data_IF_642429372136
#
_entry.id   IF_642429372136
#
_cell.length_a   1.000
_cell.length_b   1.000
_cell.length_c   1.000
_cell.angle_alpha   90.00
_cell.angle_beta   90.00
_cell.angle_gamma   90.00
#
_symmetry.space_group_name_H-M   'P 1'
#
loop_
_entity.id
_entity.type
_entity.pdbx_description
1 polymer ?
#
# COMPACT_ATOMS: atom_id res chain seq x y z
N UNK A 1 -1.63 35.45 -5.39
CA UNK A 1 -2.61 35.53 -4.91
C UNK A 1 -3.78 34.56 -5.11
N UNK A 2 -3.75 33.81 -4.01
CA UNK A 2 -4.59 32.72 -3.91
C UNK A 2 -6.13 33.26 -3.47
N UNK A 3 -7.16 32.80 -4.19
CA UNK A 3 -8.61 33.02 -3.81
C UNK A 3 -8.86 31.66 -3.16
N UNK A 4 -9.63 32.00 -1.97
CA UNK A 4 -10.27 30.44 -1.10
C UNK A 4 -11.69 30.61 -1.25
N UNK A 5 -12.52 29.92 -1.31
CA UNK A 5 -13.61 29.27 -1.36
C UNK A 5 -14.04 28.58 -0.39
N UNK A 6 -15.00 28.33 0.35
CA UNK A 6 -15.73 27.95 1.50
C UNK A 6 -17.21 27.28 1.01
N UNK A 7 -17.27 26.26 1.23
CA UNK A 7 -19.02 25.41 1.19
C UNK A 7 -18.86 24.73 2.43
N UNK A 8 -19.84 24.31 2.94
CA UNK A 8 -20.20 23.07 3.28
C UNK A 8 -20.53 22.14 2.24
N UNK A 9 -20.51 20.64 2.25
CA UNK A 9 -20.73 19.25 1.79
C UNK A 9 -22.25 19.41 0.93
N UNK A 10 -23.19 19.96 1.81
CA UNK A 10 -24.29 19.50 1.57
C UNK A 10 -24.75 20.95 0.56
N UNK A 11 -24.12 22.41 0.73
CA UNK A 11 -24.03 23.12 -0.20
C UNK A 11 -23.28 23.16 -1.65
N UNK A 12 -22.33 21.94 -1.68
CA UNK A 12 -21.54 22.43 -2.87
C UNK A 12 -21.93 22.15 -4.28
N UNK A 13 -23.23 21.85 -4.44
CA UNK A 13 -23.65 22.16 -5.71
C UNK A 13 -24.38 23.00 -6.07
N UNK A 14 -24.81 24.13 -4.97
CA UNK A 14 -25.26 25.37 -4.97
C UNK A 14 -23.72 26.76 -4.95
N UNK A 15 -23.32 27.03 -5.76
CA UNK A 15 -22.25 27.63 -5.53
C UNK A 15 -22.97 29.11 -5.07
N UNK A 16 -24.01 29.62 -5.07
CA UNK A 16 -24.32 30.68 -4.62
C UNK A 16 -24.22 30.80 -3.06
N UNK A 17 -24.11 29.28 -2.35
CA UNK A 17 -23.92 29.53 -0.89
C UNK A 17 -22.97 29.40 -0.51
N UNK A 18 -22.00 29.66 -1.13
CA UNK A 18 -19.90 29.19 -1.14
C UNK A 18 -19.76 30.75 -0.79
N UNK A 19 -18.78 30.73 0.01
CA UNK A 19 -18.11 32.33 0.61
C UNK A 19 -16.67 32.13 0.08
N UNK A 20 -16.13 33.30 -0.08
CA UNK A 20 -14.74 33.76 -1.02
C UNK A 20 -14.12 34.83 -0.43
N UNK A 21 -12.77 34.41 -0.29
CA UNK A 21 -11.57 35.31 0.38
C UNK A 21 -10.94 35.58 -0.40
N UNK A 22 -10.40 36.51 -0.59
CA UNK A 22 -9.14 36.94 -1.41
C UNK A 22 -8.24 36.83 -0.28
N UNK A 23 -7.01 36.67 -1.27
CA UNK A 23 -5.57 37.13 0.15
C UNK A 23 -5.16 38.20 1.17
N UNK A 24 -5.65 37.89 2.33
CA UNK A 24 -5.85 39.18 3.25
C UNK A 24 -7.14 39.95 3.29
N UNK A 25 -8.21 39.71 2.45
CA UNK A 25 -9.62 40.14 2.45
C UNK A 25 -10.42 39.43 3.56
N UNK A 26 -11.54 40.47 3.27
CA UNK A 26 -12.98 40.38 4.01
C UNK A 26 -13.58 38.91 3.66
N UNK A 27 -14.73 37.92 4.43
CA UNK A 27 -15.31 36.96 3.77
C UNK A 27 -16.61 37.54 3.07
N UNK A 28 -16.05 37.41 1.75
CA UNK A 28 -17.84 37.49 1.13
C UNK A 28 -18.53 36.58 0.29
N UNK A 29 -19.84 36.96 -0.12
CA UNK A 29 -20.46 35.69 -0.68
C UNK A 29 -19.81 35.80 -2.06
N UNK A 30 -19.57 34.37 -2.38
CA UNK A 30 -19.36 34.01 -3.72
C UNK A 30 -20.09 34.49 -4.77
N UNK A 31 -19.07 34.94 -6.18
CA UNK A 31 -19.79 35.84 -7.12
C UNK A 31 -20.40 34.44 -7.90
N UNK A 32 -21.31 34.47 -8.57
CA UNK A 32 -21.72 33.10 -9.51
C UNK A 32 -20.98 32.89 -10.02
N UNK A 33 -20.76 31.44 -10.62
CA UNK A 33 -19.68 31.11 -11.60
C UNK A 33 -18.88 30.20 -11.00
N UNK A 34 -17.80 29.35 -11.85
CA UNK A 34 -16.84 28.62 -11.47
C UNK A 34 -15.80 29.44 -10.81
N UNK A 35 -15.24 28.44 -9.64
CA UNK A 35 -13.75 29.15 -9.25
C UNK A 35 -12.79 28.97 -10.36
N UNK A 36 -11.67 29.71 -10.44
CA UNK A 36 -10.31 29.57 -11.03
C UNK A 36 -10.15 28.34 -10.70
N UNK A 37 -9.12 27.51 -11.76
CA UNK A 37 -8.25 26.54 -11.57
C UNK A 37 -7.25 26.65 -10.21
N UNK A 38 -6.61 27.41 -10.23
CA UNK A 38 -5.47 27.92 -9.09
C UNK A 38 -6.14 28.61 -7.61
N UNK A 39 -7.79 28.32 -7.59
CA UNK A 39 -8.30 28.92 -6.32
C UNK A 39 -8.17 27.41 -5.65
N UNK A 40 -7.87 27.70 -4.20
CA UNK A 40 -8.55 26.90 -3.41
C UNK A 40 -9.79 26.67 -2.83
N UNK A 41 -10.13 25.23 -3.19
CA UNK A 41 -11.51 25.19 -2.04
C UNK A 41 -11.62 24.26 -0.79
N UNK A 42 -12.09 24.76 0.30
CA UNK A 42 -12.25 24.50 1.93
C UNK A 42 -13.70 24.00 1.91
N UNK A 43 -13.71 22.60 1.91
CA UNK A 43 -15.09 21.78 2.31
C UNK A 43 -14.96 21.59 3.35
N UNK A 44 -16.20 21.82 3.89
CA UNK A 44 -16.46 21.36 5.44
C UNK A 44 -17.54 20.16 5.70
N UNK A 45 -16.90 19.19 5.93
CA UNK A 45 -18.02 17.62 6.55
C UNK A 45 -18.72 17.81 7.70
N UNK A 46 -20.11 17.95 7.35
CA UNK A 46 -20.77 17.62 8.90
C UNK A 46 -19.84 16.98 10.18
N UNK A 47 -20.43 17.62 10.59
CA UNK A 47 -19.58 17.09 12.14
C UNK A 47 -19.97 15.72 12.75
N UNK A 48 -21.30 15.81 12.66
CA UNK A 48 -21.86 14.01 12.62
C UNK A 48 -21.61 13.09 12.30
N UNK A 49 -20.94 13.22 10.64
CA UNK A 49 -20.37 12.09 10.04
C UNK A 49 -18.71 11.69 10.50
N UNK A 50 -18.63 12.27 11.65
CA UNK A 50 -16.79 12.62 11.28
C UNK A 50 -16.75 12.02 13.24
N UNK A 51 -16.25 11.13 13.52
CA UNK A 51 -15.87 11.01 14.63
C UNK A 51 -14.40 11.64 15.14
N UNK A 52 -13.91 12.40 16.25
CA UNK A 52 -13.34 12.66 17.01
C UNK A 52 -12.74 12.29 18.32
N UNK A 53 -11.41 11.48 17.99
CA UNK A 53 -11.21 11.25 19.88
C UNK A 53 -9.37 11.14 20.35
N UNK A 54 -8.95 11.04 21.14
CA UNK A 54 -8.17 11.86 21.56
C UNK A 54 -7.44 9.96 21.91
N UNK A 55 -6.42 9.66 20.60
CA UNK A 55 -5.23 8.60 20.98
C UNK A 55 -4.01 8.63 21.67
N UNK A 56 -3.90 7.87 22.31
CA UNK A 56 -2.11 7.80 22.99
C UNK A 56 -0.92 7.65 21.86
N UNK A 57 -0.94 8.12 20.88
CA UNK A 57 -0.01 7.87 19.89
C UNK A 57 1.87 8.28 20.55
N UNK A 58 2.73 7.53 20.62
CA UNK A 58 3.58 7.36 21.08
C UNK A 58 4.51 8.14 19.92
N UNK A 59 5.96 8.22 19.86
CA UNK A 59 6.54 9.82 19.70
C UNK A 59 6.48 9.46 17.92
N UNK A 60 5.95 8.81 17.18
CA UNK A 60 5.83 8.50 16.54
C UNK A 60 4.46 8.39 15.57
N UNK A 61 3.57 9.42 16.66
CA UNK A 61 2.09 10.21 16.18
C UNK A 61 2.08 10.55 14.46
N UNK A 62 2.74 11.68 14.55
CA UNK A 62 2.63 12.54 13.10
C UNK A 62 3.02 11.68 12.13
N UNK A 63 3.47 10.25 12.22
CA UNK A 63 4.13 9.86 11.17
C UNK A 63 3.40 8.27 11.03
N UNK A 64 2.37 8.62 11.75
CA UNK A 64 1.17 7.33 11.64
C UNK A 64 0.19 7.72 10.12
N UNK A 65 0.09 6.83 9.20
CA UNK A 65 -0.04 6.55 8.29
C UNK A 65 -2.05 6.32 8.49
N UNK A 66 -3.06 6.81 7.51
CA UNK A 66 -4.01 7.03 7.88
C UNK A 66 -4.78 5.61 7.67
N UNK A 67 -4.27 4.22 7.69
CA UNK A 67 -4.71 3.50 7.68
C UNK A 67 -4.42 2.75 9.15
N UNK A 68 -3.53 2.74 9.95
CA UNK A 68 -2.59 2.61 10.85
C UNK A 68 -3.09 3.59 12.00
N UNK A 69 -3.95 4.68 11.86
CA UNK A 69 -4.43 5.27 12.35
C UNK A 69 -5.85 5.04 12.91
N UNK A 70 -6.68 4.34 12.00
CA UNK A 70 -7.88 3.93 11.64
C UNK A 70 -7.84 2.57 13.39
N UNK A 71 -6.95 1.70 13.47
CA UNK A 71 -6.88 0.58 14.37
C UNK A 71 -6.48 1.44 15.46
N UNK A 72 -5.90 2.26 15.78
CA UNK A 72 -5.42 3.32 16.81
C UNK A 72 -6.69 3.28 18.00
N UNK A 73 -8.07 3.38 17.37
CA UNK A 73 -9.12 4.14 17.58
C UNK A 73 -9.98 2.71 17.34
N UNK A 74 -9.77 1.53 17.52
CA UNK A 74 -10.36 0.11 16.81
C UNK A 74 -11.50 0.04 17.86
N UNK A 75 -11.49 0.51 19.13
CA UNK A 75 -12.22 -0.18 20.07
C UNK A 75 -13.12 1.15 20.38
N UNK A 76 -12.93 2.34 19.53
CA UNK A 76 -14.14 2.92 19.68
C UNK A 76 -14.88 3.61 18.49
N UNK A 77 -14.71 2.40 17.73
CA UNK A 77 -14.85 2.55 16.30
C UNK A 77 -16.45 1.25 16.75
N UNK A 78 -17.76 1.72 16.09
CA UNK A 78 -18.74 0.55 15.98
C UNK A 78 -18.68 -0.31 14.66
N UNK A 79 -17.97 -0.15 13.89
CA UNK A 79 -17.45 -0.72 12.63
C UNK A 79 -16.17 -0.85 12.55
N UNK A 80 -16.14 -2.13 11.22
CA UNK A 80 -14.64 -2.43 10.80
C UNK A 80 -13.99 -1.27 10.49
N UNK A 81 -12.56 -0.86 11.26
CA UNK A 81 -11.38 0.03 11.12
C UNK A 81 -11.06 0.23 9.44
N UNK A 82 -11.12 -1.39 8.67
CA UNK A 82 -10.93 -1.09 7.35
C UNK A 82 -11.68 -0.30 6.47
N UNK A 83 -12.86 0.10 7.09
CA UNK A 83 -13.81 0.80 6.06
C UNK A 83 -14.19 1.85 6.53
N UNK A 84 -12.96 2.80 7.59
CA UNK A 84 -12.64 3.77 7.78
C UNK A 84 -11.56 4.83 7.64
N UNK A 85 -11.36 5.58 7.34
CA UNK A 85 -9.91 6.56 6.74
C UNK A 85 -10.18 7.73 8.17
N UNK A 86 -9.12 7.18 8.75
CA UNK A 86 -8.56 7.95 10.12
C UNK A 86 -7.47 9.30 9.66
N UNK A 87 -7.21 10.20 10.59
CA UNK A 87 -6.21 11.14 10.39
C UNK A 87 -6.13 11.67 11.24
N UNK A 88 -4.41 11.90 11.86
CA UNK A 88 -3.96 12.16 13.11
C UNK A 88 -3.66 13.60 12.96
N UNK A 89 -4.22 14.52 13.86
CA UNK A 89 -3.87 15.86 13.98
C UNK A 89 -2.77 15.66 14.48
N UNK A 90 -1.85 17.19 13.82
CA UNK A 90 -1.19 17.49 13.95
C UNK A 90 -0.82 18.13 15.68
N UNK A 91 -0.37 17.43 16.62
CA UNK A 91 -0.46 17.08 17.99
C UNK A 91 0.21 19.28 18.42
N UNK A 92 -0.47 19.53 19.46
CA UNK A 92 -0.13 20.82 20.08
C UNK A 92 0.92 20.56 20.97
N UNK A 93 1.83 21.36 20.97
CA UNK A 93 3.40 21.47 21.79
C UNK A 93 3.05 21.06 22.97
N UNK A 94 3.15 20.21 24.08
CA UNK A 94 2.86 19.81 25.30
C UNK A 94 1.40 18.88 25.39
N UNK A 95 1.09 18.85 24.61
CA UNK A 95 -0.35 17.48 24.81
C UNK A 95 0.07 16.03 24.48
N UNK A 96 0.21 15.03 25.53
CA UNK A 96 0.66 13.79 24.49
C UNK A 96 -0.45 13.11 24.19
N UNK A 97 -1.66 13.50 24.23
CA UNK A 97 -2.43 12.85 23.11
C UNK A 97 -3.05 13.72 22.23
N UNK A 98 -3.29 12.86 20.67
CA UNK A 98 -3.28 13.17 19.89
C UNK A 98 -4.70 13.31 19.11
N UNK A 99 -5.61 14.07 18.23
CA UNK A 99 -6.44 13.79 18.08
C UNK A 99 -6.77 12.79 17.30
N UNK A 100 -7.20 12.09 16.73
CA UNK A 100 -7.77 11.18 15.58
C UNK A 100 -9.32 11.58 14.95
N UNK A 101 -9.06 11.92 13.75
CA UNK A 101 -10.36 12.37 12.88
C UNK A 101 -10.82 11.04 12.10
N UNK A 102 -12.01 10.35 12.45
CA UNK A 102 -12.15 9.26 11.53
C UNK A 102 -13.61 9.58 10.76
N UNK A 103 -14.07 8.78 9.44
CA UNK A 103 -14.75 8.88 8.66
C UNK A 103 -14.57 7.69 7.76
N UNK A 104 -16.03 7.47 6.92
CA UNK A 104 -16.11 6.23 6.26
C UNK A 104 -15.41 6.39 4.99
N UNK A 105 -14.75 5.73 4.36
CA UNK A 105 -14.43 5.89 2.84
C UNK A 105 -15.01 5.81 2.39
N UNK A 106 -15.97 5.88 2.04
CA UNK A 106 -17.49 5.78 1.18
C UNK A 106 -17.61 7.03 1.15
N UNK A 107 -18.26 8.05 1.87
CA UNK A 107 -18.35 9.02 2.45
C UNK A 107 -17.08 10.03 2.07
N UNK A 108 -16.00 9.62 2.15
CA UNK A 108 -14.68 10.50 1.52
C UNK A 108 -14.57 10.33 0.41
N UNK A 109 -14.58 9.32 -0.33
CA UNK A 109 -14.99 8.80 -2.03
C UNK A 109 -15.92 9.58 -2.38
N UNK A 110 -17.13 9.57 -2.16
CA UNK A 110 -17.96 10.84 -2.70
C UNK A 110 -17.56 12.25 -2.63
N UNK A 111 -17.42 12.33 -1.50
CA UNK A 111 -16.54 13.79 -1.48
C UNK A 111 -15.52 14.16 -2.26
N UNK A 112 -14.58 13.42 -2.66
CA UNK A 112 -13.95 13.79 -3.18
C UNK A 112 -14.11 14.02 -4.60
N UNK A 113 -14.91 12.82 -4.96
CA UNK A 113 -15.17 12.73 -6.61
C UNK A 113 -16.34 14.39 -6.80
N UNK A 114 -16.94 14.79 -5.92
CA UNK A 114 -17.71 16.17 -6.07
C UNK A 114 -16.77 17.34 -6.36
N UNK A 115 -15.74 17.31 -5.12
CA UNK A 115 -14.79 17.91 -5.66
C UNK A 115 -13.91 18.16 -7.18
N UNK A 116 -13.92 16.97 -7.30
CA UNK A 116 -12.95 17.05 -8.55
C UNK A 116 -14.22 17.58 -9.66
N UNK A 117 -14.80 17.40 -9.60
CA UNK A 117 -16.09 18.08 -10.35
C UNK A 117 -16.00 19.37 -11.02
N UNK A 118 -15.50 20.12 -9.58
CA UNK A 118 -14.56 21.74 -10.20
C UNK A 118 -13.51 21.95 -10.70
N UNK A 119 -12.57 20.83 -11.00
CA UNK A 119 -11.90 21.02 -11.38
C UNK A 119 -10.67 22.11 -10.92
N UNK A 120 -10.55 21.68 -9.58
CA UNK A 120 -9.73 23.16 -9.21
C UNK A 120 -8.16 22.32 -8.45
N UNK A 121 -6.97 22.64 -8.60
CA UNK A 121 -5.70 22.56 -8.46
C UNK A 121 -5.61 22.04 -6.77
N UNK A 122 -6.34 22.89 -5.99
CA UNK A 122 -6.77 22.03 -4.41
C UNK A 122 -7.92 22.54 -3.50
N UNK A 123 -7.91 21.27 -3.26
CA UNK A 123 -8.80 21.17 -1.82
C UNK A 123 -8.82 20.46 -1.01
N UNK A 124 -9.43 20.87 0.27
CA UNK A 124 -9.33 20.68 1.64
C UNK A 124 -10.98 19.97 2.36
N UNK A 125 -10.53 18.77 2.53
CA UNK A 125 -12.09 18.39 3.39
C UNK A 125 -11.79 18.01 5.14
N UNK A 126 -12.40 19.31 5.29
CA UNK A 126 -12.44 19.36 6.62
C UNK A 126 -13.69 19.46 7.55
N UNK A 127 -13.14 18.70 8.67
CA UNK A 127 -14.65 18.42 9.58
C UNK A 127 -15.08 19.51 10.42
N UNK A 128 -16.38 19.74 10.73
CA UNK A 128 -16.66 20.93 10.78
C UNK A 128 -16.14 21.22 12.25
N UNK A 129 -16.59 20.03 13.38
CA UNK A 129 -16.06 20.28 14.58
C UNK A 129 -13.95 20.07 14.77
N UNK A 130 -13.69 20.39 13.88
CA UNK A 130 -11.55 20.14 13.99
C UNK A 130 -11.70 21.84 13.66
N UNK A 131 -11.97 23.07 13.56
CA UNK A 131 -12.43 24.58 13.36
C UNK A 131 -12.55 25.04 14.73
N UNK A 132 -12.88 24.03 16.00
CA UNK A 132 -12.88 25.10 17.14
C UNK A 132 -11.78 24.46 17.87
N UNK A 133 -11.29 25.40 18.90
CA UNK A 133 -9.79 24.86 19.57
C UNK A 133 -10.28 24.74 20.86
N UNK A 134 -9.32 23.82 21.81
CA UNK A 134 -9.89 23.87 22.83
C UNK A 134 -10.19 25.08 24.07
N UNK A 135 -11.34 24.79 24.79
CA UNK A 135 -11.32 25.89 25.50
C UNK A 135 -12.23 27.74 24.99
N UNK A 136 -12.93 27.24 23.43
CA UNK A 136 -13.68 28.12 23.24
C UNK A 136 -15.20 27.63 23.45
N UNK A 137 -16.16 28.81 23.32
CA UNK A 137 -17.64 28.33 23.51
C UNK A 137 -17.66 27.48 22.32
N UNK A 138 -19.21 27.29 22.62
CA UNK A 138 -19.61 26.11 21.66
C UNK A 138 -20.22 27.53 20.06
N UNK A 139 -19.73 26.98 19.00
CA UNK A 139 -20.44 27.64 17.81
C UNK A 139 -21.44 26.84 17.38
N UNK A 140 -22.63 27.84 16.92
CA UNK A 140 -23.77 27.24 16.25
C UNK A 140 -24.04 27.60 15.27
N UNK A 141 -24.38 26.25 14.20
CA UNK A 141 -24.28 26.56 12.65
C UNK A 141 -25.89 26.55 12.04
N UNK A 142 -26.75 26.93 13.30
CA UNK A 142 -28.16 26.66 13.09
C UNK A 142 -28.80 25.05 13.17
N UNK A 143 -28.29 24.37 12.17
CA UNK A 143 -28.75 22.81 12.63
C UNK A 143 -27.87 22.33 13.96
N UNK A 144 -26.84 22.41 13.97
CA UNK A 144 -25.61 21.68 14.94
C UNK A 144 -25.05 22.55 15.66
N UNK A 145 -24.37 22.15 16.76
CA UNK A 145 -23.67 22.35 17.80
C UNK A 145 -22.58 22.22 17.60
N UNK A 146 -21.48 22.85 17.60
CA UNK A 146 -20.38 22.01 17.68
C UNK A 146 -19.25 22.80 18.98
N UNK A 147 -18.94 21.58 19.89
CA UNK A 147 -18.73 22.12 21.42
C UNK A 147 -17.32 21.14 21.59
N UNK A 148 -16.43 21.70 22.87
CA UNK A 148 -15.37 21.01 23.38
C UNK A 148 -16.21 20.04 24.54
N UNK A 149 -16.03 18.73 24.77
CA UNK A 149 -16.59 17.78 26.00
C UNK A 149 -15.63 16.94 26.15
N UNK A 150 -15.13 17.23 26.93
CA UNK A 150 -13.95 15.87 27.77
C UNK A 150 -12.86 15.27 26.54
N UNK A 151 -12.23 16.53 26.70
CA UNK A 151 -11.00 16.90 25.47
C UNK A 151 -11.06 16.33 24.33
N UNK A 152 -12.24 16.61 23.65
CA UNK A 152 -12.13 16.23 22.03
C UNK A 152 -13.51 17.61 21.70
N UNK A 153 -12.72 17.82 20.56
CA UNK A 153 -14.19 18.42 19.73
C UNK A 153 -15.57 17.45 19.21
N UNK A 154 -16.70 18.03 19.52
CA UNK A 154 -17.57 16.95 19.17
C UNK A 154 -18.97 18.08 18.36
N UNK A 155 -19.58 17.36 17.49
CA UNK A 155 -20.61 17.92 16.69
C UNK A 155 -21.78 17.28 16.97
N UNK A 156 -23.16 18.04 17.23
CA UNK A 156 -24.06 17.65 17.82
C UNK A 156 -25.50 18.49 16.94
N UNK A 157 -26.45 17.00 16.27
CA UNK A 157 -27.12 18.12 16.19
C UNK A 157 -28.21 18.99 17.30
N UNK A 158 -28.69 20.12 16.64
CA UNK A 158 -29.59 21.01 17.56
C UNK A 158 -31.25 20.28 17.81
N UNK A 159 -31.64 19.54 16.93
CA UNK A 159 -32.92 18.79 17.35
C UNK A 159 -32.92 18.04 18.47
N UNK A 160 -31.81 17.74 19.43
CA UNK A 160 -31.63 16.78 20.06
C UNK A 160 -32.50 17.63 21.01
N UNK A 161 -33.68 17.19 22.00
CA UNK A 161 -33.92 17.38 23.43
C UNK A 161 -33.27 18.15 24.30
N UNK A 162 -33.39 18.89 24.59
CA UNK A 162 -32.63 20.25 25.80
C UNK A 162 -32.02 19.64 27.05
N UNK A 163 -32.82 18.99 27.52
CA UNK A 163 -32.25 18.14 28.80
C UNK A 163 -30.87 17.20 28.36
N UNK A 164 -31.37 16.65 27.02
CA UNK A 164 -30.13 15.85 26.66
C UNK A 164 -28.77 16.81 26.20
N UNK A 165 -28.71 17.93 25.46
CA UNK A 165 -27.83 19.05 25.20
C UNK A 165 -27.37 19.54 26.71
N UNK A 166 -28.03 19.92 27.46
CA UNK A 166 -27.58 20.08 28.99
C UNK A 166 -26.97 19.30 29.84
N UNK A 167 -27.14 17.76 29.43
CA UNK A 167 -26.47 16.83 30.16
C UNK A 167 -25.23 16.75 29.63
N UNK A 168 -24.96 17.13 27.97
CA UNK A 168 -23.65 16.73 27.31
C UNK A 168 -22.79 18.23 27.81
N UNK A 169 -23.69 18.95 27.38
CA UNK A 169 -23.00 20.68 27.53
C UNK A 169 -22.79 21.12 28.70
N UNK A 170 -23.65 20.84 30.05
CA UNK A 170 -24.03 21.86 30.78
C UNK A 170 -24.89 22.69 30.36
N UNK A 171 -24.58 24.09 30.83
CA UNK A 171 -25.77 25.10 30.05
C UNK A 171 -25.22 25.60 28.63
N UNK A 172 -26.57 24.56 28.04
CA UNK A 172 -26.29 25.16 26.78
C UNK A 172 -26.65 26.44 26.16
N UNK A 173 -24.98 27.28 25.49
CA UNK A 173 -24.75 28.54 25.46
C UNK A 173 -25.70 29.00 24.51
N UNK A 174 -26.07 30.26 24.83
CA UNK A 174 -27.12 30.97 24.06
C UNK A 174 -26.07 31.06 22.40
N UNK A 175 -27.23 30.94 21.59
CA UNK A 175 -27.47 30.94 20.39
C UNK A 175 -26.64 32.51 19.83
N UNK A 176 -25.11 32.18 19.45
CA UNK A 176 -24.79 33.68 18.94
C UNK A 176 -24.89 33.80 17.18
N UNK A 177 -26.39 34.50 16.75
CA UNK A 177 -26.54 34.72 16.07
C UNK A 177 -25.60 35.06 14.87
N UNK A 178 -25.05 34.47 13.82
CA UNK A 178 -23.76 35.38 13.25
C UNK A 178 -23.98 35.21 11.75
N UNK A 179 -23.70 36.48 11.46
CA UNK A 179 -23.56 36.56 9.67
C UNK A 179 -23.41 35.89 8.90
N UNK A 180 -24.09 35.26 7.98
CA UNK A 180 -23.47 34.77 6.86
C UNK A 180 -23.56 33.00 7.13
N UNK A 181 -24.64 32.80 7.85
CA UNK A 181 -24.79 31.33 8.35
C UNK A 181 -23.95 30.38 8.49
N UNK A 182 -24.05 28.87 8.44
CA UNK A 182 -23.28 27.89 8.93
C UNK A 182 -22.00 28.13 8.03
N UNK A 183 -21.78 28.22 6.65
CA UNK A 183 -20.36 28.87 6.05
C UNK A 183 -19.61 29.82 6.83
N UNK A 184 -20.48 31.15 7.30
CA UNK A 184 -19.88 32.27 7.42
C UNK A 184 -18.85 32.20 8.48
N UNK A 185 -19.69 31.41 9.61
CA UNK A 185 -19.51 30.31 11.04
C UNK A 185 -17.94 29.94 10.99
N UNK A 186 -18.04 28.85 10.10
CA UNK A 186 -17.13 27.80 10.00
C UNK A 186 -15.90 28.53 9.08
N UNK A 187 -16.92 28.99 8.17
CA UNK A 187 -14.98 29.89 7.17
C UNK A 187 -14.25 30.64 8.33
N UNK A 188 -14.87 31.82 9.28
CA UNK A 188 -13.92 32.40 10.54
C UNK A 188 -13.16 31.60 11.29
N UNK A 189 -13.85 30.64 11.87
CA UNK A 189 -13.23 28.99 12.98
C UNK A 189 -12.06 28.89 11.92
N UNK A 190 -12.09 28.73 10.97
CA UNK A 190 -11.33 27.96 9.71
C UNK A 190 -10.10 28.75 10.26
N UNK A 191 -10.12 30.14 9.17
CA UNK A 191 -9.24 31.58 9.78
C UNK A 191 -8.73 31.67 10.93
N UNK A 192 -9.23 31.10 11.84
CA UNK A 192 -8.60 31.67 13.36
C UNK A 192 -7.82 30.83 14.01
N UNK A 193 -8.54 29.13 13.61
CA UNK A 193 -7.69 28.33 14.30
C UNK A 193 -7.40 26.89 13.26
N UNK A 194 -7.61 27.52 11.95
CA UNK A 194 -7.08 26.35 11.26
C UNK A 194 -8.28 24.90 10.74
N UNK A 195 -7.76 24.01 10.42
CA UNK A 195 -8.84 23.06 10.43
C UNK A 195 -7.96 21.95 10.16
N UNK A 196 -8.11 20.57 10.40
CA UNK A 196 -8.01 19.39 10.05
C UNK A 196 -7.96 18.85 9.13
N UNK A 197 -7.03 18.53 7.67
CA UNK A 197 -7.82 18.24 6.49
C UNK A 197 -7.51 16.53 6.17
N UNK A 198 -8.81 16.14 6.09
CA UNK A 198 -8.97 14.92 5.88
C UNK A 198 -8.91 13.71 4.28
N UNK A 199 -8.43 15.05 3.31
CA UNK A 199 -7.67 14.52 1.86
C UNK A 199 -6.29 14.07 2.00
N UNK A 200 -6.42 13.57 3.22
CA UNK A 200 -4.65 12.99 3.11
C UNK A 200 -4.66 11.40 2.05
N UNK A 201 -3.33 10.80 1.70
CA UNK A 201 -3.56 9.42 1.60
C UNK A 201 -4.88 8.32 1.91
N UNK A 202 -5.01 7.82 0.52
CA UNK A 202 -4.95 7.78 -0.59
C UNK A 202 -5.90 8.62 -1.13
N UNK A 203 -6.82 9.83 -0.37
CA UNK A 203 -7.69 10.55 -0.90
C UNK A 203 -7.00 11.86 -1.07
N UNK A 204 -5.67 12.13 -0.90
CA UNK A 204 -4.78 13.35 -1.93
C UNK A 204 -5.40 13.67 -2.86
N UNK A 205 -5.33 15.09 -3.60
CA UNK A 205 -5.18 14.96 -4.84
C UNK A 205 -3.70 14.92 -5.16
N UNK A 206 -3.90 14.14 -6.46
CA UNK A 206 -2.42 13.56 -6.86
C UNK A 206 -2.70 15.16 -7.95
N UNK A 207 -1.16 16.05 -7.62
CA UNK A 207 -1.19 16.98 -8.66
C UNK A 207 -0.75 16.15 -9.92
N UNK A 208 -1.21 16.43 -10.73
CA UNK A 208 -0.81 16.19 -12.05
C UNK A 208 -0.05 17.38 -12.18
N UNK A 209 1.10 17.66 -11.91
CA UNK A 209 2.49 18.48 -12.05
C UNK A 209 2.77 18.00 -13.63
N UNK A 210 2.77 19.07 -14.36
CA UNK A 210 2.98 18.93 -15.63
C UNK A 210 4.45 18.83 -15.72
N UNK A 211 4.59 17.78 -16.67
CA UNK A 211 5.89 17.17 -16.02
C UNK A 211 6.95 18.19 -17.41
N UNK A 212 7.77 18.85 -17.01
CA UNK A 212 8.46 19.68 -17.49
C UNK A 212 9.62 18.65 -18.61
N UNK A 213 8.96 18.42 -19.64
CA UNK A 213 9.62 17.19 -20.30
C UNK A 213 11.07 17.93 -21.10
N UNK A 214 11.19 19.17 -21.08
CA UNK A 214 12.55 20.05 -21.07
C UNK A 214 13.79 19.94 -20.50
N UNK A 215 13.39 19.95 -19.24
CA UNK A 215 14.18 19.69 -17.75
C UNK A 215 14.71 18.27 -17.75
N UNK A 216 14.26 17.31 -18.66
CA UNK A 216 14.45 15.87 -18.81
C UNK A 216 15.60 15.84 -19.99
N UNK A 217 15.55 16.77 -20.87
CA UNK A 217 16.04 16.29 -22.41
C UNK A 217 17.67 15.84 -22.52
N UNK A 218 18.30 16.72 -21.49
CA UNK A 218 19.75 16.33 -21.29
C UNK A 218 20.04 14.87 -20.44
N UNK A 219 19.13 14.55 -19.02
CA UNK A 219 19.77 13.66 -18.79
C UNK A 219 18.94 12.22 -19.25
N UNK A 220 18.04 12.26 -20.14
CA UNK A 220 17.38 11.36 -20.63
C UNK A 220 18.34 11.43 -22.16
N UNK A 221 19.06 12.30 -22.68
CA UNK A 221 20.21 11.83 -23.70
C UNK A 221 21.19 10.89 -23.28
N UNK A 222 21.67 11.93 -21.98
CA UNK A 222 22.81 11.35 -21.03
C UNK A 222 22.66 9.57 -21.28
N UNK A 223 21.43 9.13 -20.14
CA UNK A 223 20.47 7.96 -20.03
C UNK A 223 20.53 6.98 -21.43
N UNK A 224 20.31 7.58 -22.85
CA UNK A 224 20.49 6.77 -23.89
C UNK A 224 21.57 6.49 -24.57
N UNK A 225 22.25 7.57 -24.15
CA UNK A 225 24.07 7.22 -24.28
C UNK A 225 24.59 6.23 -23.26
N UNK A 226 24.32 6.07 -22.31
CA UNK A 226 24.71 5.13 -21.22
C UNK A 226 24.10 3.90 -22.02
N UNK A 227 22.53 4.05 -22.40
CA UNK A 227 22.60 3.14 -22.78
C UNK A 227 22.70 1.83 -23.92
N UNK A 228 23.42 2.87 -24.81
CA UNK A 228 23.74 2.82 -26.11
C UNK A 228 25.12 2.22 -25.87
N UNK A 229 26.17 2.50 -24.76
CA UNK A 229 27.47 2.12 -24.71
C UNK A 229 26.91 0.96 -24.36
N UNK A 230 26.49 0.57 -23.16
CA UNK A 230 25.93 -0.72 -22.44
C UNK A 230 25.65 -1.55 -22.77
N UNK A 231 24.32 -1.07 -24.17
CA UNK A 231 24.16 -2.07 -25.28
C UNK A 231 25.24 -2.46 -26.20
N UNK A 232 26.20 -1.67 -26.66
CA UNK A 232 26.89 -2.06 -27.58
C UNK A 232 27.76 -2.70 -26.99
N UNK A 233 28.56 -2.88 -25.83
CA UNK A 233 28.89 -3.83 -25.15
C UNK A 233 27.93 -5.43 -24.56
N UNK A 234 26.70 -5.40 -24.16
CA UNK A 234 26.00 -6.22 -23.89
C UNK A 234 26.32 -7.17 -25.99
N UNK A 235 25.82 -6.19 -26.41
CA UNK A 235 26.07 -7.06 -27.94
C UNK A 235 27.25 -7.40 -28.54
N UNK A 236 28.14 -7.39 -28.32
CA UNK A 236 29.32 -7.32 -28.33
C UNK A 236 29.79 -8.65 -27.66
N UNK A 237 29.65 -8.85 -26.17
CA UNK A 237 29.52 -10.27 -25.31
C UNK A 237 28.50 -11.09 -25.71
N UNK A 238 27.43 -10.68 -26.00
CA UNK A 238 26.19 -12.06 -26.78
C UNK A 238 27.04 -12.52 -28.34
N UNK A 239 27.73 -11.55 -28.92
CA UNK A 239 27.75 -11.91 -29.92
C UNK A 239 29.54 -13.47 -29.76
N UNK A 240 30.30 -12.97 -28.91
CA UNK A 240 31.02 -13.96 -28.12
C UNK A 240 30.66 -15.22 -27.71
N UNK A 241 29.64 -14.78 -27.11
CA UNK A 241 28.94 -16.10 -26.26
C UNK A 241 28.19 -16.93 -27.25
N UNK A 242 27.67 -16.17 -28.42
CA UNK A 242 27.04 -17.81 -29.31
C UNK A 242 28.21 -18.21 -30.08
N UNK A 243 28.98 -17.75 -30.24
CA UNK A 243 30.70 -18.15 -31.02
C UNK A 243 30.86 -19.43 -29.62
N UNK A 244 31.17 -19.28 -28.61
CA UNK A 244 31.64 -20.24 -27.78
C UNK A 244 30.33 -21.61 -26.94
N UNK A 245 29.21 -20.72 -27.33
CA UNK A 245 27.78 -22.22 -26.97
C UNK A 245 27.78 -22.64 -28.29
N UNK A 246 28.18 -22.54 -29.57
CA UNK A 246 28.25 -23.41 -30.77
C UNK A 246 29.21 -24.39 -30.47
N UNK A 247 30.22 -24.09 -29.51
CA UNK A 247 31.53 -24.95 -29.48
C UNK A 247 31.02 -25.80 -28.15
N UNK A 248 30.38 -25.54 -27.64
CA UNK A 248 29.51 -25.91 -26.19
C UNK A 248 28.72 -27.15 -26.53
N UNK A 249 27.41 -26.61 -27.74
CA UNK A 249 26.38 -27.12 -27.87
C UNK A 249 27.05 -28.31 -28.47
N UNK A 250 27.87 -28.11 -29.54
CA UNK A 250 29.06 -29.55 -30.30
C UNK A 250 29.03 -30.61 -29.07
N UNK A 251 29.95 -30.24 -28.30
CA UNK A 251 30.24 -30.74 -27.26
C UNK A 251 28.96 -31.44 -26.55
N UNK A 252 27.99 -31.01 -26.05
CA UNK A 252 26.87 -31.34 -24.94
C UNK A 252 26.17 -32.40 -25.85
N UNK A 253 25.92 -32.14 -26.86
CA UNK A 253 24.89 -32.91 -28.05
C UNK A 253 25.58 -34.45 -28.15
N UNK A 254 26.87 -34.51 -28.33
CA UNK A 254 27.80 -35.63 -29.13
C UNK A 254 28.17 -36.44 -26.66
N UNK A 255 27.68 -35.28 -25.78
CA UNK A 255 27.84 -36.16 -24.32
C UNK A 255 26.32 -36.46 -23.44
N UNK A 256 25.28 -35.72 -24.32
CA UNK A 256 24.09 -36.06 -23.94
C UNK A 256 23.58 -37.12 -24.95
N UNK A 257 23.80 -37.50 -25.86
CA UNK A 257 23.05 -38.32 -26.79
C UNK A 257 23.79 -39.78 -26.30
N UNK A 258 24.96 -39.83 -25.88
CA UNK A 258 25.09 -40.75 -25.31
C UNK A 258 24.67 -41.98 -24.07
N UNK A 259 23.96 -40.58 -22.89
CA UNK A 259 23.03 -41.45 -21.86
C UNK A 259 21.87 -41.06 -21.94
N UNK A 260 21.45 -39.99 -22.71
CA UNK A 260 19.72 -40.49 -23.14
C UNK A 260 19.02 -40.33 -25.02
N UNK A 261 18.58 -41.50 -25.33
CA UNK A 261 18.23 -41.19 -26.54
C UNK A 261 16.61 -40.39 -26.44
N UNK A 262 16.80 -39.03 -27.33
CA UNK A 262 15.40 -38.55 -27.47
C UNK A 262 14.95 -37.38 -26.42
N UNK A 263 16.21 -36.65 -25.91
CA UNK A 263 15.97 -35.64 -25.07
C UNK A 263 15.92 -34.31 -25.82
N UNK A 264 15.33 -33.77 -25.87
CA UNK A 264 15.07 -32.36 -26.47
C UNK A 264 15.92 -31.51 -25.19
N UNK A 265 16.88 -30.35 -25.54
CA UNK A 265 17.68 -29.34 -24.76
C UNK A 265 16.82 -28.38 -24.89
N UNK A 266 16.66 -27.80 -23.68
CA UNK A 266 15.69 -26.33 -23.52
C UNK A 266 16.88 -25.58 -22.83
N UNK A 267 16.69 -24.43 -23.34
CA UNK A 267 17.66 -23.09 -22.87
C UNK A 267 18.28 -22.69 -21.41
N UNK A 268 19.29 -22.96 -20.95
CA UNK A 268 19.77 -22.80 -19.90
C UNK A 268 19.45 -21.32 -19.36
N UNK A 269 18.49 -20.36 -19.79
CA UNK A 269 18.41 -18.86 -18.65
C UNK A 269 17.40 -19.28 -17.92
N UNK A 270 16.69 -20.38 -17.51
CA UNK A 270 15.66 -20.32 -16.11
C UNK A 270 16.73 -20.96 -15.38
N UNK A 271 18.23 -20.47 -14.58
CA UNK A 271 19.52 -20.88 -13.88
C UNK A 271 18.61 -21.77 -13.29
N UNK A 272 17.82 -21.20 -11.63
CA UNK A 272 17.68 -22.18 -10.60
C UNK A 272 16.80 -22.96 -11.09
N UNK A 273 15.22 -22.72 -11.55
CA UNK A 273 14.21 -23.88 -12.32
C UNK A 273 14.75 -24.58 -13.30
N UNK A 274 15.64 -24.72 -14.11
CA UNK A 274 16.60 -25.44 -15.05
C UNK A 274 17.70 -26.66 -14.57
N UNK A 275 18.46 -26.06 -13.56
CA UNK A 275 19.21 -27.20 -12.81
C UNK A 275 18.10 -27.79 -11.52
N UNK A 276 16.95 -27.22 -11.55
CA UNK A 276 15.81 -28.67 -10.41
C UNK A 276 15.62 -29.04 -11.02
N UNK A 277 15.11 -29.09 -12.58
CA UNK A 277 14.55 -29.95 -13.67
C UNK A 277 15.16 -30.98 -13.81
N UNK A 278 16.84 -30.88 -14.36
CA UNK A 278 17.86 -30.98 -14.43
C UNK A 278 18.22 -32.48 -13.65
N UNK A 279 17.78 -32.07 -12.20
CA UNK A 279 17.94 -32.93 -10.98
C UNK A 279 16.66 -33.81 -11.08
N UNK A 280 15.99 -32.70 -11.11
CA UNK A 280 14.52 -34.29 -10.91
C UNK A 280 14.29 -35.27 -12.07
N UNK A 281 14.77 -34.87 -13.31
CA UNK A 281 14.65 -35.48 -14.44
C UNK A 281 15.41 -36.83 -14.32
N UNK A 282 17.03 -36.41 -13.98
CA UNK A 282 18.12 -37.81 -13.74
C UNK A 282 17.47 -38.44 -12.98
N UNK A 283 16.77 -37.61 -11.58
CA UNK A 283 16.59 -38.75 -10.63
C UNK A 283 15.26 -39.71 -10.95
N UNK A 284 14.03 -39.30 -11.60
CA UNK A 284 12.97 -39.75 -12.00
C UNK A 284 13.56 -40.87 -12.84
N UNK A 285 14.35 -40.62 -14.18
CA UNK A 285 15.23 -41.56 -14.57
C UNK A 285 15.73 -42.56 -14.28
N UNK A 286 16.42 -42.60 -12.93
CA UNK A 286 17.18 -43.37 -12.41
C UNK A 286 16.22 -44.00 -11.72
N UNK A 287 15.24 -43.85 -11.44
CA UNK A 287 14.14 -44.92 -10.19
C UNK A 287 13.49 -45.47 -11.30
N UNK A 288 13.57 -45.21 -12.33
CA UNK A 288 12.82 -46.45 -13.22
C UNK A 288 13.82 -47.28 -14.15
N UNK A 289 14.74 -47.05 -14.06
CA UNK A 289 15.17 -48.49 -14.08
C UNK A 289 15.88 -49.19 -12.55
N UNK A 290 15.08 -48.58 -11.58
CA UNK A 290 15.25 -49.29 -10.30
C UNK A 290 14.31 -49.78 -9.80
N UNK A 291 13.82 -50.97 -10.63
CA UNK A 291 12.44 -51.88 -10.15
C UNK A 291 11.62 -51.52 -8.34
N UNK A 292 10.49 -51.22 -8.05
CA UNK A 292 10.26 -51.08 -6.94
C UNK A 292 10.58 -49.70 -5.65
N UNK A 293 11.54 -49.40 -6.34
CA UNK A 293 11.58 -48.27 -5.70
C UNK A 293 10.68 -47.25 -5.86
N UNK A 294 10.22 -46.36 -4.68
CA UNK A 294 9.31 -45.48 -4.65
C UNK A 294 9.43 -44.48 -4.14
N UNK A 295 9.19 -42.95 -4.89
CA UNK A 295 9.62 -41.49 -4.33
C UNK A 295 8.61 -41.31 -3.37
N UNK A 296 8.99 -41.03 -2.21
CA UNK A 296 7.47 -40.53 -0.98
C UNK A 296 7.91 -38.85 -1.26
N UNK A 297 9.34 -38.50 -1.09
CA UNK A 297 9.30 -37.01 -1.00
C UNK A 297 10.39 -36.27 -1.68
N UNK A 298 10.20 -34.90 -2.25
CA UNK A 298 11.42 -34.60 -3.15
C UNK A 298 11.39 -33.25 -2.64
N UNK A 299 12.52 -32.49 -2.18
CA UNK A 299 12.78 -31.02 -1.90
C UNK A 299 14.35 -30.76 -2.66
N UNK A 300 13.37 -29.13 -3.11
CA UNK A 300 15.18 -28.98 -3.79
C UNK A 300 15.80 -27.33 -3.16
N UNK A 301 16.84 -27.33 -3.02
CA UNK A 301 17.56 -26.46 -2.13
C UNK A 301 18.04 -25.89 -3.14
N UNK A 302 17.56 -24.44 -3.08
CA UNK A 302 18.38 -23.16 -4.36
C UNK A 302 20.01 -23.04 -3.93
N UNK A 303 19.78 -22.76 -2.53
CA UNK A 303 21.14 -22.36 -2.29
C UNK A 303 22.16 -23.04 -2.69
N UNK A 304 21.95 -24.26 -2.17
CA UNK A 304 23.30 -25.67 -2.28
C UNK A 304 23.03 -26.18 -3.82
N UNK A 305 22.23 -25.68 -4.38
CA UNK A 305 21.59 -26.57 -5.73
C UNK A 305 21.98 -28.25 -5.88
N UNK A 306 21.07 -28.53 -4.24
CA UNK A 306 20.24 -29.99 -4.64
C UNK A 306 19.38 -30.14 -4.43
N UNK A 307 19.04 -31.63 -4.99
CA UNK A 307 17.70 -32.11 -4.72
C UNK A 307 18.07 -33.23 -3.76
N UNK A 308 17.08 -33.55 -2.25
CA UNK A 308 16.85 -34.24 -1.30
C UNK A 308 15.98 -34.54 -1.90
N UNK A 309 16.02 -36.39 -1.95
CA UNK A 309 14.50 -37.23 -2.06
C UNK A 309 14.75 -38.14 -0.95
N UNK A 310 13.78 -38.61 -0.65
CA UNK A 310 13.08 -39.79 0.17
C UNK A 310 12.17 -41.08 -0.63
N UNK A 311 13.55 -42.00 0.03
CA UNK A 311 12.81 -43.13 -1.41
C UNK A 311 12.56 -44.33 -0.41
N UNK A 312 11.88 -45.29 -0.99
CA UNK A 312 11.08 -46.51 -0.34
C UNK A 312 11.92 -47.76 -1.40
N UNK A 313 12.51 -48.25 -0.50
CA UNK A 313 13.26 -49.61 -1.46
C UNK A 313 12.97 -50.69 -1.58
N UNK A 314 12.71 -51.66 -2.67
CA UNK A 314 12.40 -52.70 -1.92
C UNK A 314 13.41 -54.12 -1.10
N UNK A 315 14.19 -53.54 -1.37
CA UNK A 315 15.89 -54.04 -0.50
C UNK A 315 17.32 -53.81 -0.14
N UNK A 316 17.91 -54.01 0.70
CA UNK A 316 19.17 -53.52 0.86
C UNK A 316 19.84 -53.36 0.06
N UNK A 317 20.84 -52.15 -0.52
CA UNK A 317 21.65 -52.35 -1.48
C UNK A 317 21.11 -52.09 -2.35
N UNK A 318 19.68 -51.98 -3.16
CA UNK A 318 19.24 -50.96 -4.09
C UNK A 318 19.32 -49.42 -4.21
N UNK A 319 19.37 -49.14 -3.24
CA UNK A 319 19.92 -47.31 -2.95
C UNK A 319 21.82 -47.26 -2.97
N UNK A 320 22.56 -48.39 -3.48
CA UNK A 320 24.06 -48.22 -3.56
C UNK A 320 23.46 -47.90 -5.10
N UNK A 321 22.65 -49.01 -6.04
CA UNK A 321 22.76 -49.32 -7.24
C UNK A 321 22.08 -47.94 -7.38
N UNK A 322 21.33 -47.10 -6.86
CA UNK A 322 21.25 -45.93 -7.41
C UNK A 322 21.57 -44.96 -7.59
N UNK A 323 22.51 -45.08 -6.32
CA UNK A 323 23.31 -43.82 -6.63
C UNK A 323 24.73 -44.08 -7.54
N UNK A 324 25.14 -45.44 -7.96
CA UNK A 324 26.06 -45.62 -8.86
C UNK A 324 25.71 -45.17 -10.35
N UNK A 325 23.80 -44.99 -10.57
CA UNK A 325 23.15 -44.70 -11.51
C UNK A 325 23.12 -43.49 -11.91
N UNK A 326 23.46 -42.69 -10.56
CA UNK A 326 23.20 -41.43 -10.68
C UNK A 326 24.26 -40.42 -10.89
N UNK A 327 25.61 -41.52 -10.18
CA UNK A 327 26.99 -40.69 -10.71
C UNK A 327 27.34 -41.19 -11.90
N UNK A 328 26.98 -42.60 -12.24
CA UNK A 328 26.96 -43.21 -14.12
C UNK A 328 26.48 -41.35 -14.70
N UNK A 329 25.56 -41.18 -14.51
CA UNK A 329 25.08 -39.55 -14.96
C UNK A 329 26.00 -37.83 -15.07
N UNK A 330 27.01 -38.50 -14.27
CA UNK A 330 27.61 -37.14 -14.16
C UNK A 330 27.48 -36.53 -12.96
N UNK A 331 26.38 -36.82 -12.05
CA UNK A 331 25.40 -36.08 -10.87
C UNK A 331 26.40 -36.73 -9.77
N UNK A 332 26.47 -35.55 -8.41
CA UNK A 332 27.11 -36.16 -7.42
C UNK A 332 25.79 -36.50 -6.72
N UNK A 333 26.19 -37.64 -6.21
CA UNK A 333 25.44 -38.33 -5.29
C UNK A 333 25.41 -39.12 -3.98
N UNK A 334 24.87 -38.47 -2.44
CA UNK A 334 25.29 -39.19 -1.43
C UNK A 334 24.18 -39.75 -1.01
N UNK A 335 24.21 -40.77 -0.39
CA UNK A 335 23.00 -41.36 0.62
C UNK A 335 23.14 -41.47 2.11
N UNK A 336 21.99 -40.68 2.08
CA UNK A 336 22.04 -40.62 3.75
C UNK A 336 21.64 -41.55 4.42
N UNK A 337 20.97 -41.73 5.84
CA UNK A 337 20.22 -42.62 6.68
C UNK A 337 19.68 -43.86 6.08
N UNK A 338 19.64 -45.05 5.77
CA UNK A 338 18.61 -46.16 5.95
C UNK A 338 18.04 -46.19 7.45
N UNK A 339 16.76 -46.47 6.98
CA UNK A 339 16.27 -47.18 8.19
C UNK A 339 15.15 -48.07 7.86
N UNK A 340 14.59 -48.87 8.71
CA UNK A 340 13.58 -49.96 8.33
C UNK A 340 12.44 -49.76 9.02
N UNK A 341 11.29 -49.21 8.28
CA UNK A 341 9.60 -49.12 8.16
C UNK A 341 8.71 -49.92 7.97
N UNK A 342 8.24 -50.52 8.51
CA UNK A 342 7.36 -51.75 7.69
C UNK A 342 7.44 -52.33 7.33
N UNK A 343 8.44 -52.68 7.19
CA UNK A 343 9.15 -54.15 6.43
C UNK A 343 9.77 -53.30 5.04
N UNK A 344 10.06 -52.38 4.89
CA UNK A 344 10.30 -51.53 3.88
C UNK A 344 11.77 -50.97 4.25
N UNK A 345 12.71 -50.70 3.37
CA UNK A 345 13.59 -49.83 3.36
C UNK A 345 13.56 -48.26 3.09
N UNK A 346 13.37 -47.30 4.01
CA UNK A 346 13.37 -46.07 4.24
C UNK A 346 14.73 -45.07 3.75
N UNK A 347 15.36 -44.80 2.80
CA UNK A 347 16.50 -44.18 3.00
C UNK A 347 15.89 -42.58 1.98
N UNK A 348 17.12 -41.60 2.36
CA UNK A 348 17.21 -39.92 1.75
C UNK A 348 18.56 -40.35 0.65
N UNK A 349 18.47 -39.63 -0.29
CA UNK A 349 19.31 -39.57 -1.24
C UNK A 349 19.33 -38.11 -1.77
N UNK A 350 20.85 -37.36 -1.34
CA UNK A 350 21.38 -35.68 -1.83
C UNK A 350 21.66 -36.21 -3.17
N UNK A 351 21.29 -35.53 -4.09
CA UNK A 351 21.73 -35.02 -5.52
C UNK A 351 22.34 -34.15 -6.09
N UNK A 352 23.36 -33.49 -6.56
CA UNK A 352 23.84 -32.35 -6.77
C UNK A 352 24.43 -32.68 -8.34
N UNK A 353 24.98 -31.54 -8.58
CA UNK A 353 25.73 -31.58 -10.23
C UNK A 353 27.38 -31.22 -9.57
N UNK A 354 27.96 -32.31 -10.22
CA UNK A 354 29.63 -32.23 -10.49
C UNK A 354 29.82 -30.69 -10.97
N UNK A 355 30.80 -30.29 -9.46
CA UNK A 355 31.39 -28.93 -9.94
C UNK A 355 32.59 -28.59 -10.54
#
# INVERSE_FOLDING_TARGET
MTDTYFARLSDLEDTACWLHRSDGGAIEPAKAGRPSSSSELVVFIPGTEVLAVPARLGDRGGRLGSSAAAFVIEDELSVDPQTMHAVVAGGSAGRRDHLVYAVSRALMSECVERCRAFDLDRFLLVPEQSVIAPGEDCLDLGDRLLHWVDDRPVAIEKAWPRDVLKSLFGDVPESLAVDGGANGVLARAYLQNGGVDLAVDPFALRRSAPIELDRFKWPAAAAAALLLVFGVEAAATTSQMDRLSGLIEARTVSRNSAVVPGAQVTNAKDGASGQMRMLAAALYGAIAETPGTRLQMIRYDATDNSLRATLVFPELGVDQALRDSLVARGLTADAGDLRTDDGRIVGDIRIGAVS
#
